data_IF_498969044128
#
_entry.id   IF_498969044128
#
_cell.length_a   1.000
_cell.length_b   1.000
_cell.length_c   1.000
_cell.angle_alpha   90.00
_cell.angle_beta   90.00
_cell.angle_gamma   90.00
#
_symmetry.space_group_name_H-M   'P 1'
#
loop_
_entity.id
_entity.type
_entity.pdbx_description
1 polymer ?
#
# COMPACT_ATOMS: atom_id res chain seq x y z
N UNK A 1 8.93 6.14 37.79
CA UNK A 1 8.21 6.89 36.60
C UNK A 1 8.88 6.66 35.24
N UNK A 2 7.80 5.59 34.79
CA UNK A 2 8.01 5.34 33.91
C UNK A 2 8.11 5.96 32.80
N UNK A 3 9.25 6.77 31.96
CA UNK A 3 9.24 7.77 30.87
C UNK A 3 8.71 6.97 29.55
N UNK A 4 7.41 6.99 29.47
CA UNK A 4 6.80 6.76 27.83
C UNK A 4 7.54 7.27 26.64
N UNK A 5 8.11 7.15 26.64
CA UNK A 5 9.24 7.35 24.78
C UNK A 5 7.81 7.55 23.87
N UNK A 6 7.77 8.87 23.42
CA UNK A 6 6.80 8.84 22.50
C UNK A 6 7.18 8.08 21.42
N UNK A 7 5.99 7.52 20.78
CA UNK A 7 6.08 6.21 20.04
C UNK A 7 7.20 7.11 18.44
N UNK A 8 8.13 6.47 18.25
CA UNK A 8 9.19 7.35 16.84
C UNK A 8 8.39 8.01 16.11
N UNK A 9 8.20 9.28 16.06
CA UNK A 9 7.47 9.39 14.60
C UNK A 9 8.34 9.49 13.61
N UNK A 10 8.20 8.64 12.84
CA UNK A 10 8.36 7.94 11.78
C UNK A 10 8.42 9.23 10.65
N UNK A 11 9.05 10.21 10.94
CA UNK A 11 9.36 10.91 9.51
C UNK A 11 9.84 9.80 8.53
N UNK A 12 8.64 9.97 7.53
CA UNK A 12 9.17 9.44 6.11
C UNK A 12 10.09 10.36 5.59
N UNK A 13 11.08 9.99 5.54
CA UNK A 13 12.41 10.81 4.43
C UNK A 13 11.63 11.85 3.54
N UNK A 14 12.03 13.22 3.98
CA UNK A 14 11.41 13.90 2.75
C UNK A 14 11.71 14.06 1.68
N UNK A 15 12.52 13.27 1.31
CA UNK A 15 12.73 13.13 -0.51
C UNK A 15 12.06 11.75 -1.04
N UNK A 16 10.58 11.26 -0.35
CA UNK A 16 10.14 9.95 -0.72
C UNK A 16 8.44 10.52 -0.83
N UNK A 17 8.17 11.86 -0.27
CA UNK A 17 6.66 12.46 -0.84
C UNK A 17 6.54 12.88 -2.14
N UNK A 18 7.59 13.37 -2.70
CA UNK A 18 7.33 13.49 -4.15
C UNK A 18 7.82 12.41 -5.13
N UNK A 19 8.26 11.25 -4.97
CA UNK A 19 8.10 10.01 -5.46
C UNK A 19 7.09 9.50 -6.04
N UNK A 20 6.96 9.56 -6.81
CA UNK A 20 5.43 8.79 -7.68
C UNK A 20 5.63 7.19 -7.76
N UNK A 21 4.40 6.87 -7.14
CA UNK A 21 4.15 5.25 -6.55
C UNK A 21 3.78 4.40 -8.20
N UNK A 22 4.23 3.62 -8.87
CA UNK A 22 3.50 3.44 -10.23
C UNK A 22 2.72 2.10 -10.23
N UNK A 23 1.11 2.57 -10.09
CA UNK A 23 0.05 1.76 -10.26
C UNK A 23 -0.21 1.61 -11.90
N UNK A 24 -1.08 0.39 -11.18
CA UNK A 24 -2.17 -0.25 -12.38
C UNK A 24 -3.07 1.02 -12.96
N UNK A 25 -3.32 1.07 -14.00
CA UNK A 25 -4.56 1.65 -15.03
C UNK A 25 -5.87 1.66 -13.63
N UNK A 26 -6.64 2.13 -13.32
CA UNK A 26 -7.61 2.50 -12.21
C UNK A 26 -7.61 1.85 -11.11
N UNK A 27 -6.22 1.85 -10.62
CA UNK A 27 -5.77 1.92 -9.51
C UNK A 27 -4.74 3.28 -9.00
N UNK A 28 -4.81 3.64 -7.24
CA UNK A 28 -3.94 4.99 -7.16
C UNK A 28 -3.12 4.41 -5.97
N UNK A 29 -2.37 5.36 -5.80
CA UNK A 29 -1.58 5.14 -4.05
C UNK A 29 -1.57 6.31 -3.50
N UNK A 30 -1.68 6.57 -2.24
CA UNK A 30 -1.71 7.22 -0.77
C UNK A 30 -1.36 7.09 0.02
N UNK A 31 -0.69 8.07 0.75
CA UNK A 31 0.01 7.97 2.00
C UNK A 31 -0.97 8.10 3.14
N UNK A 32 -1.07 7.09 3.93
CA UNK A 32 -2.26 7.39 4.79
C UNK A 32 -1.57 6.95 6.39
N UNK A 33 -2.15 7.33 7.46
CA UNK A 33 -2.13 6.86 8.52
C UNK A 33 -3.18 5.91 8.93
N UNK A 34 -2.34 4.61 9.57
CA UNK A 34 -2.82 3.13 9.14
C UNK A 34 -4.08 3.06 10.70
N UNK A 35 -5.28 2.97 10.63
CA UNK A 35 -5.92 2.52 12.14
C UNK A 35 -6.00 1.89 12.64
N UNK A 36 -5.24 0.95 12.29
CA UNK A 36 -4.77 -0.43 12.41
C UNK A 36 -3.59 -1.20 12.02
N UNK A 37 -2.40 -1.90 12.52
CA UNK A 37 -1.57 -3.13 12.88
C UNK A 37 -1.85 -3.58 11.16
N UNK A 38 -0.68 -3.16 10.42
CA UNK A 38 -0.36 -4.16 9.48
C UNK A 38 0.41 -4.61 8.82
N UNK A 39 0.76 -5.44 7.51
CA UNK A 39 1.82 -6.10 7.08
C UNK A 39 2.43 -5.22 5.70
N UNK A 40 3.76 -5.18 5.44
CA UNK A 40 4.03 -4.81 4.11
C UNK A 40 4.20 -5.72 3.19
N UNK A 41 3.02 -5.08 2.08
CA UNK A 41 2.64 -6.61 0.86
C UNK A 41 4.08 -6.68 0.33
N UNK A 42 5.07 -5.82 0.37
CA UNK A 42 6.69 -6.71 -0.25
C UNK A 42 7.17 -7.48 0.80
N UNK A 43 7.65 -6.49 1.93
CA UNK A 43 9.00 -7.42 3.08
C UNK A 43 8.49 -7.75 4.16
N UNK A 44 7.10 -7.85 3.90
CA UNK A 44 6.17 -8.69 4.94
C UNK A 44 6.45 -7.75 6.52
N UNK A 45 7.61 -6.90 6.51
CA UNK A 45 7.65 -6.09 7.96
C UNK A 45 6.18 -6.29 8.40
N UNK A 46 6.00 -5.93 9.65
CA UNK A 46 5.00 -5.24 10.73
C UNK A 46 4.81 -3.65 10.66
N UNK A 47 3.73 -2.78 9.79
CA UNK A 47 3.37 -1.88 10.23
C UNK A 47 2.82 -1.02 11.47
N UNK A 48 3.14 -0.73 12.23
CA UNK A 48 2.29 -0.19 13.26
C UNK A 48 1.13 0.60 13.40
N UNK A 49 0.32 0.65 14.01
CA UNK A 49 -0.95 1.60 14.06
C UNK A 49 -0.23 3.01 14.06
N UNK A 50 -0.87 4.08 13.60
CA UNK A 50 -0.99 5.13 13.44
C UNK A 50 0.19 5.80 12.65
N UNK A 51 0.55 4.80 12.08
CA UNK A 51 1.93 5.04 10.89
C UNK A 51 2.12 5.38 9.61
N UNK A 52 2.06 6.15 8.97
CA UNK A 52 2.25 7.07 7.88
C UNK A 52 2.39 5.75 6.68
N UNK A 53 1.94 5.11 5.85
CA UNK A 53 2.30 3.80 4.88
C UNK A 53 1.75 4.14 3.42
N UNK A 54 2.56 3.89 2.42
CA UNK A 54 1.86 3.99 1.23
C UNK A 54 0.57 2.66 0.84
N UNK A 55 -0.66 3.25 0.53
CA UNK A 55 -1.62 1.95 0.32
C UNK A 55 -2.09 2.65 -1.26
N UNK A 56 -2.18 1.59 -1.83
CA UNK A 56 -2.62 1.10 -2.76
C UNK A 56 -4.19 0.73 -3.03
N UNK A 57 -4.74 1.17 -3.68
CA UNK A 57 -6.26 0.58 -3.62
C UNK A 57 -6.72 0.65 -5.72
N UNK A 58 -7.92 0.58 -5.51
CA UNK A 58 -8.59 0.67 -6.33
C UNK A 58 -9.50 2.05 -6.81
N UNK A 59 -8.96 2.63 -7.68
CA UNK A 59 -9.74 3.98 -7.66
C UNK A 59 -11.50 3.97 -7.48
N UNK A 60 -12.23 2.86 -8.95
CA UNK A 60 -14.10 2.32 -8.98
C UNK A 60 -13.77 1.43 -8.48
N UNK A 61 -13.99 0.46 -7.06
CA UNK A 61 -14.38 -0.63 -7.07
C UNK A 61 -15.57 -1.34 -7.00
N UNK A 62 -16.78 -0.36 -7.60
CA UNK A 62 -17.97 -0.99 -7.58
C UNK A 62 -17.77 -1.09 -9.16
N UNK A 63 -17.83 -0.30 -10.25
CA UNK A 63 -17.03 -0.41 -11.40
C UNK A 63 -16.47 -1.51 -11.78
N UNK A 64 -15.84 -1.76 -11.30
CA UNK A 64 -14.73 -2.87 -11.14
C UNK A 64 -14.95 -4.48 -11.14
N UNK A 65 -16.00 -4.28 -9.96
CA UNK A 65 -16.55 -5.60 -9.30
C UNK A 65 -17.61 -6.27 -10.76
N UNK A 66 -18.49 -5.14 -10.95
CA UNK A 66 -19.17 -5.21 -12.20
C UNK A 66 -18.61 -5.96 -13.05
N UNK A 67 -17.49 -5.21 -13.89
CA UNK A 67 -17.09 -5.32 -15.27
C UNK A 67 -16.28 -6.88 -14.86
N UNK A 68 -15.40 -6.91 -14.06
CA UNK A 68 -14.64 -8.10 -14.07
C UNK A 68 -15.48 -9.50 -13.34
N UNK A 69 -16.58 -9.46 -12.97
CA UNK A 69 -17.27 -10.34 -12.04
C UNK A 69 -16.62 -10.64 -11.12
N UNK A 70 -16.38 -9.83 -9.79
CA UNK A 70 -15.87 -10.19 -8.83
C UNK A 70 -16.27 -9.86 -7.56
N UNK A 71 -16.35 -10.32 -6.41
CA UNK A 71 -16.96 -9.83 -5.52
C UNK A 71 -16.77 -8.09 -4.96
N UNK A 72 -17.23 -7.32 -4.84
CA UNK A 72 -17.12 -5.90 -4.29
C UNK A 72 -16.26 -6.21 -3.07
N UNK A 73 -15.98 -6.93 -1.88
CA UNK A 73 -15.13 -7.25 -0.96
C UNK A 73 -13.67 -7.20 -1.32
N UNK A 74 -13.95 -8.14 -2.78
CA UNK A 74 -12.37 -8.52 -3.36
C UNK A 74 -11.49 -7.10 -3.97
N UNK A 75 -12.54 -6.30 -4.63
CA UNK A 75 -12.24 -5.19 -5.56
C UNK A 75 -11.93 -3.74 -4.36
N UNK A 76 -12.43 -3.95 -3.21
CA UNK A 76 -11.99 -2.51 -2.17
C UNK A 76 -10.93 -3.27 -1.65
N UNK A 77 -10.17 -4.35 -2.04
CA UNK A 77 -9.21 -4.96 -0.87
C UNK A 77 -7.91 -4.22 -1.07
N UNK A 78 -7.02 -3.63 -0.41
CA UNK A 78 -6.21 -2.62 -0.54
C UNK A 78 -4.64 -3.42 -0.13
N UNK A 79 -3.75 -2.31 -0.90
CA UNK A 79 -2.63 -3.15 -0.42
C UNK A 79 -1.86 -2.11 0.26
N UNK A 80 -1.08 -2.62 1.64
CA UNK A 80 -0.16 -1.55 2.25
C UNK A 80 1.46 -1.71 2.32
N UNK A 81 2.15 -0.97 2.06
CA UNK A 81 3.08 -0.62 2.06
C UNK A 81 4.14 0.32 2.98
N UNK A 82 5.03 -0.40 3.79
CA UNK A 82 6.13 0.65 4.67
C UNK A 82 6.49 2.00 4.21
N UNK A 83 7.33 1.68 2.88
CA UNK A 83 7.53 3.50 2.14
C UNK A 83 7.15 2.56 0.86
N UNK A 84 7.77 4.25 -0.18
CA UNK A 84 7.36 4.01 -1.60
C UNK A 84 8.19 2.87 -2.47
N UNK A 85 9.51 2.81 -1.95
CA UNK A 85 10.47 1.34 -2.33
C UNK A 85 9.90 0.59 -2.20
N UNK A 86 9.16 0.29 -0.72
CA UNK A 86 8.28 -1.65 -1.27
C UNK A 86 7.40 -1.15 -2.14
N UNK A 87 6.32 0.10 -1.90
CA UNK A 87 5.52 -0.16 -3.00
C UNK A 87 5.63 -0.45 -4.59
N UNK A 88 6.82 0.17 -4.81
CA UNK A 88 7.58 0.42 -6.40
C UNK A 88 7.66 -0.82 -6.25
N UNK A 89 8.46 -1.81 -6.05
CA UNK A 89 9.23 -3.34 -5.72
C UNK A 89 7.75 -3.81 -5.96
N UNK A 90 6.91 -3.77 -5.31
CA UNK A 90 5.92 -4.37 -4.94
C UNK A 90 4.94 -4.39 -6.67
N UNK A 91 4.96 -3.24 -7.41
CA UNK A 91 4.49 -2.83 -8.75
C UNK A 91 5.21 -3.74 -9.94
N UNK A 92 6.26 -4.02 -9.51
CA UNK A 92 7.30 -4.76 -10.41
C UNK A 92 7.50 -5.97 -10.00
N UNK A 93 7.40 -6.56 -9.07
CA UNK A 93 6.89 -7.85 -8.70
C UNK A 93 5.38 -8.61 -9.55
N UNK A 94 4.74 -7.28 -8.87
CA UNK A 94 3.01 -7.79 -9.86
C UNK A 94 2.84 -7.90 -11.08
N UNK A 95 3.60 -6.85 -11.43
CA UNK A 95 3.76 -6.65 -13.20
C UNK A 95 4.71 -7.82 -13.70
N UNK A 96 5.68 -8.59 -13.36
CA UNK A 96 6.74 -9.25 -13.86
C UNK A 96 5.82 -10.70 -13.46
N UNK A 97 5.21 -11.47 -12.67
CA UNK A 97 4.55 -12.31 -12.27
C UNK A 97 3.70 -12.13 -13.77
N UNK A 98 2.80 -11.32 -13.61
CA UNK A 98 1.52 -11.38 -14.64
C UNK A 98 2.07 -11.46 -15.95
N UNK A 99 3.72 -11.48 -16.74
CA UNK A 99 4.05 -11.58 -17.64
C UNK A 99 4.33 -13.09 -17.91
N UNK A 100 4.59 -13.95 -16.96
CA UNK A 100 4.87 -15.08 -16.97
C UNK A 100 3.78 -15.62 -17.94
N UNK A 101 3.70 -16.47 -19.47
CA UNK A 101 2.80 -17.80 -20.18
C UNK A 101 2.51 -18.44 -18.79
N UNK A 102 1.07 -18.85 -18.66
CA UNK A 102 0.60 -20.08 -17.65
C UNK A 102 1.02 -21.23 -18.39
#
# INVERSE_FOLDING_TARGET
MDTENPPPIVILPPNESGLDVPVRPGWKADHEQLKLGKRCGNCQTPIRQHTTAVVVRMEDPEGYAEKHNVTLANARRTSTYCDVTCARRGYFNLMANLKKPK
#
